data_IF_962421686314
#
_entry.id   IF_962421686314
#
_cell.length_a   1.000
_cell.length_b   1.000
_cell.length_c   1.000
_cell.angle_alpha   90.00
_cell.angle_beta   90.00
_cell.angle_gamma   90.00
#
_symmetry.space_group_name_H-M   'P 1'
#
loop_
_entity.id
_entity.type
_entity.pdbx_description
1 polymer ?
#
# COMPACT_ATOMS: atom_id res chain seq x y z
N UNK A 1 12.94 -21.60 -2.33
CA UNK A 1 12.12 -20.23 -2.02
C UNK A 1 12.06 -20.04 -0.40
N UNK A 2 12.67 -18.83 0.50
CA UNK A 2 12.38 -19.01 1.89
C UNK A 2 10.94 -18.27 1.64
N UNK A 3 9.78 -18.92 3.31
CA UNK A 3 8.65 -18.48 2.84
C UNK A 3 8.85 -16.99 3.19
N UNK A 4 8.46 -16.11 2.90
CA UNK A 4 8.71 -14.36 3.10
C UNK A 4 6.98 -14.22 3.72
N UNK A 5 6.96 -13.71 4.76
CA UNK A 5 6.03 -13.47 5.93
C UNK A 5 5.37 -11.90 4.94
N UNK A 6 4.43 -11.93 5.28
CA UNK A 6 3.75 -10.42 5.25
C UNK A 6 3.80 -9.46 6.37
N UNK A 7 3.90 -9.90 7.73
CA UNK A 7 4.57 -8.82 8.83
C UNK A 7 6.06 -8.27 8.91
N UNK A 8 6.52 -9.58 7.60
CA UNK A 8 8.17 -9.26 8.09
C UNK A 8 8.70 -7.82 6.96
N UNK A 9 7.96 -7.88 5.86
CA UNK A 9 7.86 -6.91 4.75
C UNK A 9 6.33 -5.80 5.09
N UNK A 10 5.79 -5.69 5.91
CA UNK A 10 4.07 -4.56 5.63
C UNK A 10 5.44 -3.32 6.32
N UNK A 11 4.58 -2.51 6.14
CA UNK A 11 4.70 -0.68 6.77
C UNK A 11 3.99 -1.45 8.42
N UNK A 12 4.42 -0.94 9.15
CA UNK A 12 4.14 -1.11 10.61
C UNK A 12 3.09 0.06 10.60
N UNK A 13 3.87 1.62 10.78
CA UNK A 13 3.09 2.57 11.32
C UNK A 13 3.02 3.41 9.65
N UNK A 14 1.37 2.98 9.90
CA UNK A 14 0.43 3.01 8.85
C UNK A 14 -0.36 4.79 9.09
N UNK A 15 -0.08 5.68 8.11
CA UNK A 15 -0.86 6.89 8.20
C UNK A 15 -2.57 6.20 7.80
N UNK A 16 -3.45 7.20 8.95
CA UNK A 16 -4.76 6.91 8.46
C UNK A 16 -5.19 7.84 9.04
N UNK A 17 -6.83 7.88 8.19
CA UNK A 17 -7.62 8.73 8.46
C UNK A 17 -9.12 8.36 8.95
N UNK A 18 -10.01 9.35 9.22
CA UNK A 18 -11.16 8.85 9.94
C UNK A 18 -12.67 8.89 8.47
N UNK A 19 -13.60 8.94 8.59
CA UNK A 19 -14.63 8.97 7.41
C UNK A 19 -14.83 10.10 7.70
N UNK A 20 -14.70 11.12 8.55
CA UNK A 20 -14.69 12.95 8.57
C UNK A 20 -13.77 13.75 8.33
N UNK A 21 -12.91 13.26 7.92
CA UNK A 21 -11.04 13.33 7.04
C UNK A 21 -11.86 14.31 5.95
N UNK A 22 -11.35 15.10 5.53
CA UNK A 22 -12.00 16.62 4.43
C UNK A 22 -11.08 15.45 2.90
N UNK A 23 -11.35 15.74 2.22
CA UNK A 23 -10.72 15.26 0.76
C UNK A 23 -9.49 16.48 0.56
N UNK A 24 -9.34 17.76 0.73
CA UNK A 24 -8.12 18.13 1.00
C UNK A 24 -6.93 17.96 1.68
N UNK A 25 -7.65 17.05 3.50
CA UNK A 25 -6.57 16.60 4.56
C UNK A 25 -6.28 15.81 3.74
N UNK A 26 -6.86 14.73 3.12
CA UNK A 26 -6.26 13.20 2.55
C UNK A 26 -5.61 13.31 1.56
N UNK A 27 -5.72 14.25 0.61
CA UNK A 27 -4.68 14.25 -0.28
C UNK A 27 -3.22 15.45 0.21
N UNK A 28 -3.40 16.19 1.03
CA UNK A 28 -2.34 16.57 2.00
C UNK A 28 -1.39 15.60 2.01
N UNK A 29 -2.08 14.48 2.98
CA UNK A 29 -1.49 13.11 3.65
C UNK A 29 -0.70 12.54 3.06
N UNK A 30 -1.45 12.02 1.68
CA UNK A 30 -0.90 11.29 0.90
C UNK A 30 0.27 11.68 -0.41
N UNK A 31 0.59 13.11 -0.07
CA UNK A 31 1.23 14.03 -0.84
C UNK A 31 2.64 14.17 0.48
N UNK A 32 2.56 14.17 1.48
CA UNK A 32 3.40 15.20 2.43
C UNK A 32 3.76 13.56 3.10
N UNK A 33 3.58 12.58 3.00
CA UNK A 33 4.26 11.15 3.21
C UNK A 33 4.25 10.56 2.22
N UNK A 34 4.57 10.70 0.63
CA UNK A 34 4.23 10.26 -0.37
C UNK A 34 3.96 8.64 -0.39
N UNK A 35 2.12 8.58 -0.12
CA UNK A 35 1.75 7.03 -0.16
C UNK A 35 0.31 7.62 -0.92
N UNK A 36 -0.12 6.70 -1.28
CA UNK A 36 -1.19 6.61 -2.38
C UNK A 36 -2.19 6.28 -1.61
N UNK A 37 -2.35 5.44 -0.43
CA UNK A 37 -3.66 4.58 0.09
C UNK A 37 -3.60 4.87 1.39
N UNK A 38 -4.57 5.92 1.70
CA UNK A 38 -4.96 5.95 3.62
C UNK A 38 -5.97 4.70 3.93
N UNK A 39 -5.52 3.76 4.93
CA UNK A 39 -6.77 3.01 5.42
C UNK A 39 -7.65 4.06 6.44
N UNK A 40 -8.75 4.13 6.57
CA UNK A 40 -10.10 4.55 7.10
C UNK A 40 -10.58 3.57 8.21
N UNK A 41 -10.25 4.82 9.20
CA UNK A 41 -10.12 4.13 10.69
C UNK A 41 -11.77 4.69 11.61
N UNK A 42 -12.14 3.98 12.21
CA UNK A 42 -13.28 4.45 13.02
C UNK A 42 -13.67 3.66 14.23
N UNK A 43 -13.31 3.97 15.37
CA UNK A 43 -12.96 3.36 16.77
C UNK A 43 -12.52 2.31 16.90
N UNK A 44 -11.34 2.65 16.26
CA UNK A 44 -10.05 1.46 16.58
C UNK A 44 -10.19 0.10 15.42
N UNK A 45 -11.68 0.70 14.55
CA UNK A 45 -11.86 -0.44 13.37
C UNK A 45 -11.52 0.28 11.83
N UNK A 46 -10.89 -0.92 11.04
CA UNK A 46 -10.76 -0.69 9.87
C UNK A 46 -12.09 -0.47 9.51
N UNK A 47 -12.62 0.49 8.90
CA UNK A 47 -13.68 0.76 7.45
C UNK A 47 -13.77 1.31 6.23
N UNK A 48 -13.00 1.59 5.95
CA UNK A 48 -12.43 1.28 4.54
C UNK A 48 -11.11 1.72 4.33
N UNK A 49 -10.90 2.01 3.09
CA UNK A 49 -9.75 2.76 2.32
C UNK A 49 -9.89 3.32 1.16
N UNK A 50 -9.31 4.68 1.00
CA UNK A 50 -9.26 5.60 0.29
C UNK A 50 -7.58 5.46 -0.67
N UNK A 51 -7.72 5.53 -2.00
CA UNK A 51 -6.58 5.74 -2.86
C UNK A 51 -6.40 7.01 -2.91
N UNK A 52 -5.24 7.38 -3.97
CA UNK A 52 -4.84 8.63 -4.36
C UNK A 52 -5.96 8.82 -5.88
N UNK A 53 -5.95 7.71 -6.84
CA UNK A 53 -6.81 7.65 -7.62
C UNK A 53 -8.28 7.96 -7.36
N UNK A 54 -9.06 7.63 -6.30
CA UNK A 54 -10.00 8.32 -5.68
C UNK A 54 -9.99 9.32 -5.44
N UNK A 55 -9.42 9.93 -4.55
CA UNK A 55 -8.75 11.71 -4.38
C UNK A 55 -8.95 12.38 -5.80
N UNK A 56 -8.29 11.84 -6.40
CA UNK A 56 -7.80 12.66 -8.11
C UNK A 56 -9.27 12.76 -8.86
N UNK A 57 -10.19 11.47 -8.92
CA UNK A 57 -11.26 11.29 -9.28
C UNK A 57 -12.46 12.34 -8.88
N UNK A 58 -12.53 12.51 -7.60
CA UNK A 58 -13.32 13.21 -6.84
C UNK A 58 -13.44 14.61 -7.02
N UNK A 59 -12.17 14.86 -7.20
CA UNK A 59 -11.56 16.30 -7.40
C UNK A 59 -11.64 16.59 -8.68
N UNK A 60 -11.74 15.78 -9.62
CA UNK A 60 -12.14 16.04 -11.09
C UNK A 60 -13.63 15.93 -11.45
N UNK A 61 -14.74 15.47 -10.89
CA UNK A 61 -15.73 14.79 -11.10
C UNK A 61 -16.58 15.99 -11.08
N UNK A 62 -16.09 17.06 -10.01
CA UNK A 62 -16.92 19.08 -9.81
C UNK A 62 -16.25 19.41 -10.63
N UNK A 63 -15.31 19.07 -11.73
CA UNK A 63 -14.78 20.15 -12.14
C UNK A 63 -15.73 20.69 -13.85
N UNK A 64 -16.65 20.82 -13.74
CA UNK A 64 -17.70 21.27 -15.42
C UNK A 64 -17.82 22.34 -14.24
N UNK A 65 -18.72 23.09 -15.59
CA UNK A 65 -19.08 24.54 -15.59
C UNK A 65 -19.11 25.38 -14.25
N UNK A 66 -18.34 24.72 -13.03
CA UNK A 66 -18.05 25.82 -11.85
C UNK A 66 -17.30 26.75 -12.11
N UNK A 67 -17.05 27.92 -11.16
CA UNK A 67 -15.72 28.82 -11.17
C UNK A 67 -15.01 27.85 -10.43
N UNK A 68 -14.19 28.47 -10.34
CA UNK A 68 -12.33 27.87 -9.53
C UNK A 68 -13.14 28.36 -7.98
N UNK A 69 -13.79 29.41 -7.39
CA UNK A 69 -13.94 29.15 -6.04
C UNK A 69 -15.18 28.38 -5.49
N UNK A 70 -16.16 28.45 -6.83
CA UNK A 70 -17.23 27.17 -6.31
C UNK A 70 -16.92 26.11 -6.05
N UNK A 71 -16.03 25.19 -7.14
CA UNK A 71 -15.01 23.81 -7.30
C UNK A 71 -14.32 24.13 -5.88
N UNK A 72 -13.77 24.93 -5.54
CA UNK A 72 -12.89 24.78 -4.47
C UNK A 72 -13.45 24.98 -3.13
N UNK A 73 -14.61 25.23 -2.89
CA UNK A 73 -15.20 24.74 -2.05
C UNK A 73 -16.53 24.32 -1.26
N UNK A 74 -16.87 23.41 -2.99
CA UNK A 74 -17.50 21.95 -2.72
C UNK A 74 -16.71 20.87 -2.74
N UNK A 75 -15.14 20.82 -2.83
CA UNK A 75 -14.17 19.99 -2.94
C UNK A 75 -13.92 20.16 -1.24
N UNK A 76 -13.63 21.02 -0.75
CA UNK A 76 -13.54 21.40 0.81
C UNK A 76 -14.10 20.78 1.28
N UNK A 77 -15.82 20.53 1.33
CA UNK A 77 -16.79 20.18 1.70
C UNK A 77 -17.21 18.24 2.06
N UNK A 78 -16.19 17.54 0.72
CA UNK A 78 -16.40 16.45 0.34
C UNK A 78 -15.05 15.26 1.52
N UNK A 79 -16.36 14.43 2.32
CA UNK A 79 -15.57 14.15 3.33
C UNK A 79 -15.12 12.27 2.99
N UNK A 80 -14.02 12.01 3.06
CA UNK A 80 -14.29 10.40 2.92
C UNK A 80 -14.91 9.25 3.09
N UNK A 81 -15.61 9.28 3.65
CA UNK A 81 -16.54 8.29 4.05
C UNK A 81 -17.45 8.14 2.21
N UNK A 82 -17.63 9.59 1.67
CA UNK A 82 -18.38 9.88 0.32
C UNK A 82 -17.38 9.06 -0.94
N UNK A 83 -16.37 8.79 -0.81
CA UNK A 83 -15.56 8.47 -1.30
C UNK A 83 -14.54 7.19 -1.38
N UNK A 84 -14.98 6.54 -0.25
CA UNK A 84 -13.42 5.22 0.38
C UNK A 84 -14.71 4.30 -0.52
N UNK A 85 -13.59 3.12 -0.49
CA UNK A 85 -14.06 1.86 -0.37
C UNK A 85 -14.60 1.25 0.80
N UNK A 86 -15.58 0.79 1.44
CA UNK A 86 -15.74 0.49 2.42
C UNK A 86 -15.27 -1.40 2.75
N UNK A 87 -15.28 -1.62 3.46
CA UNK A 87 -15.08 -2.89 4.28
C UNK A 87 -13.71 -4.06 2.78
N UNK A 88 -12.61 -3.19 3.27
CA UNK A 88 -11.45 -3.25 2.68
C UNK A 88 -11.18 -4.17 2.04
N UNK A 89 -10.56 -5.38 1.39
CA UNK A 89 -9.95 -6.70 1.24
C UNK A 89 -8.58 -6.62 2.22
N UNK A 90 -8.43 -7.46 2.98
CA UNK A 90 -7.17 -7.53 4.30
C UNK A 90 -6.50 -8.66 4.09
N UNK A 91 -5.82 -8.68 4.18
CA UNK A 91 -4.72 -9.65 4.54
C UNK A 91 -4.06 -10.12 6.08
N UNK A 92 -3.58 -11.36 6.33
CA UNK A 92 -3.20 -11.86 7.54
C UNK A 92 -1.87 -11.41 7.54
N UNK A 93 -1.10 -11.04 8.78
CA UNK A 93 -0.01 -10.92 8.92
C UNK A 93 1.05 -12.19 9.04
N UNK A 94 0.26 -13.02 8.72
CA UNK A 94 0.74 -14.39 8.73
C UNK A 94 0.80 -15.16 7.59
N UNK A 95 0.07 -14.86 6.65
CA UNK A 95 0.11 -14.78 5.15
C UNK A 95 1.32 -14.60 4.60
N UNK A 96 1.76 -15.55 3.62
CA UNK A 96 2.99 -15.31 2.55
C UNK A 96 2.97 -14.19 1.80
N UNK A 97 4.22 -13.75 1.15
CA UNK A 97 3.81 -12.79 0.12
C UNK A 97 3.05 -13.28 -0.99
N UNK A 98 3.74 -14.45 -0.94
CA UNK A 98 2.80 -14.82 -2.56
C UNK A 98 1.44 -15.01 -2.36
N UNK A 99 0.39 -15.63 -1.14
CA UNK A 99 -0.68 -15.07 -0.87
C UNK A 99 -1.07 -14.02 -1.31
N UNK A 100 -0.58 -12.81 -0.58
CA UNK A 100 -0.67 -11.45 -0.94
C UNK A 100 -0.63 -10.73 -2.38
N UNK A 101 0.21 -11.33 -3.06
CA UNK A 101 0.80 -10.88 -4.18
C UNK A 101 -0.71 -11.88 -5.05
N UNK A 102 -0.89 -13.07 -4.65
CA UNK A 102 -1.82 -13.10 -5.24
C UNK A 102 -3.20 -12.87 -5.20
N UNK A 103 -3.72 -12.07 -4.15
CA UNK A 103 -4.75 -11.66 -3.50
C UNK A 103 -5.21 -10.28 -4.27
N UNK A 104 -3.97 -9.53 -4.14
CA UNK A 104 -3.57 -8.17 -4.95
C UNK A 104 -4.04 -8.64 -6.78
N UNK A 105 -3.53 -9.43 -7.37
CA UNK A 105 -3.55 -10.23 -8.53
C UNK A 105 -5.38 -10.43 -8.98
N UNK A 106 -6.04 -11.13 -7.79
CA UNK A 106 -7.49 -11.62 -7.74
C UNK A 106 -8.35 -10.59 -7.62
N UNK A 107 -7.65 -9.36 -7.01
CA UNK A 107 -9.09 -8.40 -6.81
C UNK A 107 -8.63 -7.31 -7.52
N UNK A 108 -7.84 -7.32 -8.18
CA UNK A 108 -7.10 -5.90 -8.73
C UNK A 108 -6.82 -4.99 -7.86
N UNK A 109 -6.36 -5.00 -6.81
CA UNK A 109 -5.95 -3.87 -5.29
C UNK A 109 -4.11 -4.09 -5.77
N UNK A 110 -3.80 -2.58 -5.18
CA UNK A 110 -2.15 -2.85 -5.43
C UNK A 110 -1.76 -2.18 -3.95
N UNK A 111 -2.52 -2.81 -2.50
CA UNK A 111 -2.31 -2.61 -1.49
C UNK A 111 -3.36 -3.21 -0.71
N UNK A 112 -3.40 -3.71 0.16
CA UNK A 112 -3.80 -4.30 1.29
C UNK A 112 -3.37 -4.21 2.86
N UNK A 113 -4.53 -3.63 3.53
CA UNK A 113 -4.16 -3.34 4.73
C UNK A 113 -3.83 -4.91 5.88
N UNK A 114 -3.41 -5.35 6.68
CA UNK A 114 -2.72 -6.47 7.14
C UNK A 114 -3.28 -6.20 8.57
N UNK A 115 -3.77 -7.55 8.94
CA UNK A 115 -4.66 -7.97 10.15
C UNK A 115 -4.12 -8.63 11.45
N UNK A 116 -3.83 -8.61 12.33
CA UNK A 116 -3.26 -10.12 13.24
C UNK A 116 -4.98 -10.82 13.82
N UNK A 117 -4.44 -11.84 14.06
CA UNK A 117 -5.73 -12.75 14.30
C UNK A 117 -6.63 -12.22 15.18
N UNK A 118 -6.80 -11.09 15.75
CA UNK A 118 -8.30 -10.49 16.45
C UNK A 118 -8.58 -9.42 15.39
N UNK A 119 -8.08 -9.52 14.12
CA UNK A 119 -8.68 -8.12 13.07
C UNK A 119 -8.28 -6.91 12.80
N UNK A 120 -7.57 -7.17 13.68
CA UNK A 120 -6.84 -5.55 14.32
C UNK A 120 -6.05 -5.26 13.44
N UNK A 121 -6.07 -4.32 12.23
CA UNK A 121 -5.16 -3.68 11.50
C UNK A 121 -3.67 -3.57 12.24
N UNK A 122 -2.86 -4.41 11.90
CA UNK A 122 -1.53 -3.89 12.14
C UNK A 122 0.29 -3.24 11.08
N UNK A 123 -0.80 -3.15 10.47
CA UNK A 123 0.14 -3.09 8.92
C UNK A 123 -0.63 -2.63 7.55
N UNK A 124 0.21 -2.37 6.81
CA UNK A 124 -0.30 -2.14 4.94
C UNK A 124 0.90 -2.59 4.66
N UNK A 125 0.70 -3.64 3.64
CA UNK A 125 1.04 -4.01 2.29
C UNK A 125 1.10 -4.03 1.01
N UNK A 126 1.81 -3.42 -0.09
CA UNK A 126 1.77 -2.81 -1.52
C UNK A 126 2.14 -3.91 -2.48
N UNK A 127 1.93 -3.44 -3.42
CA UNK A 127 2.81 -3.74 -4.78
C UNK A 127 4.66 -3.53 -4.92
N UNK A 128 4.65 -2.30 -4.36
CA UNK A 128 6.30 -1.92 -4.19
C UNK A 128 6.88 -2.83 -3.31
N UNK A 129 6.04 -3.10 -2.12
CA UNK A 129 6.91 -4.08 -0.82
C UNK A 129 7.36 -5.13 -1.88
N UNK A 130 6.11 -5.89 -2.38
CA UNK A 130 7.04 -6.93 -3.29
C UNK A 130 7.36 -7.03 -4.45
N UNK A 131 7.74 -5.75 -4.97
CA UNK A 131 9.11 -5.58 -6.24
C UNK A 131 10.51 -5.15 -5.60
N UNK A 132 10.06 -4.65 -4.01
CA UNK A 132 11.57 -4.71 -3.13
C UNK A 132 11.93 -5.83 -3.05
N UNK A 133 11.33 -6.96 -2.54
CA UNK A 133 11.35 -8.68 -2.34
C UNK A 133 12.16 -8.81 -3.40
N UNK A 134 11.41 -9.13 -4.81
CA UNK A 134 11.97 -9.30 -5.98
C UNK A 134 13.47 -8.63 -6.35
N UNK A 135 13.35 -7.81 -5.85
CA UNK A 135 14.50 -7.04 -6.49
C UNK A 135 16.27 -7.00 -5.45
N UNK A 136 15.62 -7.90 -4.15
CA UNK A 136 16.65 -8.31 -3.42
C UNK A 136 16.72 -9.57 -3.59
N UNK A 137 16.10 -10.41 -3.59
CA UNK A 137 15.97 -12.34 -4.32
C UNK A 137 17.05 -11.79 -5.43
N UNK A 138 17.12 -10.80 -6.57
CA UNK A 138 17.79 -11.27 -7.47
C UNK A 138 19.46 -10.55 -7.95
N UNK A 139 19.35 -9.36 -6.57
CA UNK A 139 20.51 -9.01 -5.99
C UNK A 139 21.51 -10.20 -5.37
N UNK A 140 20.67 -11.12 -4.22
CA UNK A 140 21.20 -12.22 -3.73
C UNK A 140 21.60 -13.09 -4.40
N UNK A 141 21.31 -13.42 -5.79
CA UNK A 141 21.17 -14.38 -6.70
C UNK A 141 22.35 -14.38 -7.63
N UNK A 142 22.43 -13.30 -7.69
CA UNK A 142 23.31 -12.41 -8.73
C UNK A 142 25.02 -12.26 -8.11
N UNK A 143 25.18 -11.85 -7.19
CA UNK A 143 26.12 -12.03 -5.92
C UNK A 143 26.85 -13.65 -5.82
N UNK A 144 25.49 -14.60 -5.51
CA UNK A 144 25.86 -15.92 -5.23
C UNK A 144 26.92 -16.29 -6.24
N UNK A 145 26.25 -16.12 -7.78
CA UNK A 145 26.50 -16.55 -9.12
C UNK A 145 28.51 -15.91 -9.11
N UNK A 146 28.46 -15.00 -8.47
CA UNK A 146 29.90 -13.84 -8.83
C UNK A 146 30.96 -14.49 -7.86
N UNK A 147 30.37 -14.89 -6.39
CA UNK A 147 31.43 -15.66 -5.67
C UNK A 147 31.80 -16.64 -5.63
N UNK A 148 30.85 -17.56 -6.59
CA UNK A 148 30.84 -19.12 -7.12
C UNK A 148 32.10 -18.91 -8.32
N UNK A 149 32.08 -18.11 -9.48
CA UNK A 149 32.71 -17.79 -10.45
C UNK A 149 34.31 -17.15 -10.13
N UNK A 150 34.47 -16.91 -8.88
CA UNK A 150 35.30 -16.57 -8.29
C UNK A 150 36.17 -17.56 -7.36
N UNK A 151 35.64 -17.98 -7.13
CA UNK A 151 36.21 -19.39 -6.12
C UNK A 151 36.49 -21.03 -7.20
N UNK A 152 35.60 -20.76 -8.33
CA UNK A 152 36.08 -21.70 -9.69
C UNK A 152 37.33 -20.89 -10.03
N UNK A 153 37.87 -20.05 -10.22
CA UNK A 153 38.80 -19.13 -11.11
C UNK A 153 40.07 -19.23 -10.14
N UNK A 154 40.00 -19.90 -8.86
CA UNK A 154 41.18 -20.15 -8.44
C UNK A 154 41.70 -21.54 -8.07
N UNK A 155 42.26 -22.16 -9.31
CA UNK A 155 43.07 -23.34 -9.06
C UNK A 155 43.97 -23.29 -8.92
N UNK A 156 44.78 -23.63 -8.10
CA UNK A 156 46.15 -23.98 -7.20
C UNK A 156 46.91 -23.94 -8.44
N UNK A 157 48.01 -23.36 -8.89
CA UNK A 157 49.05 -23.64 -9.71
C UNK A 157 50.11 -24.60 -8.66
N UNK A 158 49.93 -25.56 -8.71
CA UNK A 158 51.46 -26.67 -8.55
C UNK A 158 52.60 -25.93 -9.43
#
# INVERSE_FOLDING_TARGET
MKQELVKDWMTRDVVTVTPHTTLPEAHRLMTDNQIRRLPVMENGRLVGIVTFGDVRGAEASDATSLSIWELTYLIARIKIHEIMTPDPITISQDATIGEAAQVMLDYKVSGLPVVDGQRKMVGIITESDIFRIVVQEWKEQAEGLHRETVMVGASPIL
#
